data_IF_888888585080
#
_entry.id   IF_888888585080
#
_cell.length_a   1.000
_cell.length_b   1.000
_cell.length_c   1.000
_cell.angle_alpha   90.00
_cell.angle_beta   90.00
_cell.angle_gamma   90.00
#
_symmetry.space_group_name_H-M   'P 1'
#
loop_
_entity.id
_entity.type
_entity.pdbx_description
1 polymer ?
#
# COMPACT_ATOMS: atom_id res chain seq x y z
N UNK A 1 -21.92 1.35 10.66
CA UNK A 1 -21.45 2.83 10.43
C UNK A 1 -19.76 2.88 9.05
N UNK A 2 -19.93 3.48 8.58
CA UNK A 2 -18.45 3.76 7.66
C UNK A 2 -17.70 4.10 8.30
N UNK A 3 -16.88 3.29 8.50
CA UNK A 3 -15.14 3.80 9.06
C UNK A 3 -14.59 4.67 8.47
N UNK A 4 -13.69 5.76 9.51
CA UNK A 4 -13.03 6.52 8.50
C UNK A 4 -11.95 7.02 9.29
N UNK A 5 -10.90 6.85 8.53
CA UNK A 5 -9.20 6.89 9.65
C UNK A 5 -8.71 7.94 8.63
N UNK A 6 -7.76 8.81 9.87
CA UNK A 6 -7.12 10.02 9.14
C UNK A 6 -5.53 9.69 8.96
N UNK A 7 -5.13 9.87 7.81
CA UNK A 7 -3.80 9.81 7.10
C UNK A 7 -3.36 10.82 7.59
N UNK A 8 -2.01 11.17 8.21
CA UNK A 8 -1.14 12.10 8.43
C UNK A 8 0.38 11.67 7.85
N UNK A 9 0.85 12.68 7.95
CA UNK A 9 2.01 12.27 7.11
C UNK A 9 3.42 12.40 7.88
N UNK A 10 3.30 13.06 8.88
CA UNK A 10 4.09 12.90 10.60
C UNK A 10 4.41 11.78 10.81
N UNK A 11 5.79 11.25 10.85
CA UNK A 11 6.13 9.70 11.06
C UNK A 11 5.31 9.12 11.79
N UNK A 12 5.66 9.89 13.52
CA UNK A 12 4.89 9.00 14.65
C UNK A 12 3.09 8.81 13.83
N UNK A 13 2.47 9.75 13.29
CA UNK A 13 0.94 9.73 13.40
C UNK A 13 0.36 8.63 11.97
N UNK A 14 1.36 8.81 10.90
CA UNK A 14 1.38 7.75 10.02
C UNK A 14 1.90 6.30 10.39
N UNK A 15 2.87 5.86 11.30
CA UNK A 15 2.57 4.54 11.72
C UNK A 15 1.56 4.54 12.54
N UNK A 16 1.36 5.15 13.42
CA UNK A 16 -0.17 5.08 14.27
C UNK A 16 -1.12 4.99 13.37
N UNK A 17 -1.40 5.31 12.21
CA UNK A 17 -2.32 5.42 10.71
C UNK A 17 -2.48 3.92 10.66
N UNK A 18 -1.12 3.67 9.79
CA UNK A 18 -0.70 2.11 9.58
C UNK A 18 -1.50 1.19 10.56
N UNK A 19 -0.82 1.13 11.57
CA UNK A 19 -1.49 -0.20 12.82
C UNK A 19 -3.44 0.27 12.28
N UNK A 20 -3.77 1.30 12.86
CA UNK A 20 -5.13 1.31 12.53
C UNK A 20 -6.01 0.79 11.59
N UNK A 21 -5.52 1.02 10.44
CA UNK A 21 -5.68 0.50 9.38
C UNK A 21 -5.24 -0.75 8.82
N UNK A 22 -4.47 -1.52 9.79
CA UNK A 22 -4.31 -2.93 10.00
C UNK A 22 -5.29 -3.65 10.29
N UNK A 23 -5.81 -2.81 11.82
CA UNK A 23 -6.92 -3.58 12.77
C UNK A 23 -8.10 -3.43 12.03
N UNK A 24 -8.65 -2.79 11.14
CA UNK A 24 -9.57 -2.18 10.45
C UNK A 24 -9.75 -3.34 9.39
N UNK A 25 -8.94 -3.45 8.57
CA UNK A 25 -8.51 -4.50 7.49
C UNK A 25 -8.93 -6.07 7.96
N UNK A 26 -8.71 -6.41 9.39
CA UNK A 26 -8.83 -7.61 9.63
C UNK A 26 -10.08 -7.82 10.45
N UNK A 27 -10.79 -6.48 11.51
CA UNK A 27 -11.57 -6.81 12.32
C UNK A 27 -13.28 -6.25 11.53
N UNK A 28 -13.36 -5.36 10.78
CA UNK A 28 -14.37 -5.01 9.76
C UNK A 28 -15.14 -6.12 8.79
N UNK A 29 -16.74 -5.54 9.13
CA UNK A 29 -17.16 -6.24 8.14
C UNK A 29 -17.30 -6.37 6.79
N UNK A 30 -17.38 -6.81 5.39
CA UNK A 30 -17.07 -6.55 4.31
C UNK A 30 -18.36 -5.96 3.50
N UNK A 31 -19.36 -5.33 4.13
CA UNK A 31 -20.73 -4.85 3.36
C UNK A 31 -20.34 -3.15 3.48
N UNK A 32 -18.98 -3.13 3.29
CA UNK A 32 -18.83 -1.19 3.42
C UNK A 32 -17.92 -0.79 2.92
N UNK A 33 -17.19 -0.21 2.42
CA UNK A 33 -15.89 1.04 2.39
C UNK A 33 -14.98 1.34 3.31
N UNK A 34 -13.74 0.85 3.49
CA UNK A 34 -13.18 1.57 4.65
C UNK A 34 -12.64 3.21 4.02
N UNK A 35 -12.99 4.36 4.48
CA UNK A 35 -12.26 5.30 4.08
C UNK A 35 -11.06 5.93 4.58
N UNK A 36 -9.90 6.06 4.05
CA UNK A 36 -8.85 6.90 4.77
C UNK A 36 -9.22 8.20 4.10
N UNK A 37 -9.30 9.23 5.08
CA UNK A 37 -9.25 10.77 4.68
C UNK A 37 -7.32 11.36 4.70
N UNK A 38 -7.47 11.89 4.05
CA UNK A 38 -6.01 12.97 4.13
C UNK A 38 -6.32 14.29 4.01
N UNK A 39 -5.78 15.02 4.76
CA UNK A 39 -6.47 17.20 4.19
C UNK A 39 -5.29 17.82 3.89
N UNK A 40 -5.45 17.71 2.73
CA UNK A 40 -3.78 18.94 2.38
C UNK A 40 -3.71 20.52 3.24
N UNK A 41 -2.86 20.75 2.61
CA UNK A 41 -2.11 22.34 3.84
C UNK A 41 -3.10 23.66 3.30
N UNK A 42 -4.26 23.59 2.23
CA UNK A 42 -5.44 24.01 2.09
C UNK A 42 -6.62 24.14 2.92
N UNK A 43 -6.57 22.84 4.02
CA UNK A 43 -7.77 21.89 4.43
C UNK A 43 -8.81 21.30 3.70
N UNK A 44 -8.41 20.93 2.34
CA UNK A 44 -9.25 20.24 1.65
C UNK A 44 -9.27 18.74 1.76
N UNK A 45 -9.78 17.80 2.45
CA UNK A 45 -10.41 16.48 2.41
C UNK A 45 -10.45 16.03 0.97
N UNK A 46 -9.05 14.68 0.97
CA UNK A 46 -9.28 13.83 -0.01
C UNK A 46 -9.76 12.61 0.13
N UNK A 47 -10.34 11.76 0.05
CA UNK A 47 -10.65 10.28 0.64
C UNK A 47 -10.34 9.55 -0.31
N UNK A 48 -9.89 8.31 0.60
CA UNK A 48 -9.52 6.94 -0.52
C UNK A 48 -10.23 6.02 0.34
N UNK A 49 -10.83 5.16 -0.74
CA UNK A 49 -12.22 4.00 -0.04
C UNK A 49 -11.65 3.07 -0.69
N UNK A 50 -11.35 2.16 -0.54
CA UNK A 50 -10.74 0.78 0.48
C UNK A 50 -11.61 -0.68 0.87
N UNK A 51 -11.38 -1.38 -0.11
CA UNK A 51 -12.14 -3.43 0.37
C UNK A 51 -11.78 -3.24 1.07
N UNK A 52 -11.98 -4.33 2.41
CA UNK A 52 -11.88 -5.52 3.33
C UNK A 52 -11.95 -6.34 3.15
N UNK A 53 -11.46 -7.51 3.03
CA UNK A 53 -9.64 -7.52 3.12
C UNK A 53 -9.58 -6.85 2.04
N UNK A 54 -7.99 -6.81 2.60
CA UNK A 54 -6.95 -6.95 1.36
C UNK A 54 -6.58 -5.46 1.03
N UNK A 55 -6.86 -4.25 1.82
CA UNK A 55 -6.48 -2.97 1.92
C UNK A 55 -6.86 -2.83 0.45
N UNK A 56 -7.84 -3.20 -0.50
CA UNK A 56 -8.41 -2.69 -2.22
C UNK A 56 -8.58 -1.42 -2.29
N UNK A 57 -7.54 -0.44 -2.30
CA UNK A 57 -8.03 0.54 -3.10
C UNK A 57 -9.03 0.53 -4.57
N UNK A 58 -10.38 0.84 -3.99
CA UNK A 58 -11.58 0.65 -5.17
C UNK A 58 -12.55 2.53 -5.20
N UNK A 59 -11.72 2.80 -4.62
CA UNK A 59 -12.03 4.65 -5.11
C UNK A 59 -11.50 5.73 -4.69
N UNK A 60 -11.49 7.05 -5.17
CA UNK A 60 -11.26 7.93 -4.21
C UNK A 60 -12.27 9.67 -4.59
N UNK A 61 -12.14 10.46 -3.88
CA UNK A 61 -12.65 12.03 -4.12
C UNK A 61 -11.32 12.71 -3.96
N UNK A 62 -11.02 13.51 -4.61
CA UNK A 62 -10.17 14.63 -4.38
C UNK A 62 -10.98 16.02 -4.05
N UNK A 63 -10.63 16.74 -3.05
CA UNK A 63 -11.04 17.83 -2.70
C UNK A 63 -12.30 17.94 -2.45
N UNK A 64 -13.32 16.82 -2.19
CA UNK A 64 -14.57 16.60 -2.06
C UNK A 64 -15.19 16.54 -3.00
N UNK A 65 -14.79 16.23 -4.35
CA UNK A 65 -15.38 16.18 -5.64
C UNK A 65 -16.30 14.75 -5.17
N UNK A 66 -16.82 14.29 -6.42
CA UNK A 66 -17.48 12.98 -7.03
C UNK A 66 -16.30 12.25 -7.32
N UNK A 67 -16.89 10.82 -6.44
CA UNK A 67 -16.28 9.65 -6.04
C UNK A 67 -15.82 9.34 -7.67
N UNK A 68 -14.63 9.14 -7.50
CA UNK A 68 -13.97 7.82 -8.65
C UNK A 68 -14.05 6.70 -8.10
N UNK A 69 -14.67 5.80 -8.98
CA UNK A 69 -14.63 4.12 -9.19
C UNK A 69 -13.57 3.65 -9.55
N UNK A 70 -12.58 2.67 -9.03
CA UNK A 70 -11.65 1.93 -9.63
C UNK A 70 -12.45 0.35 -9.82
N UNK A 71 -13.31 0.15 -9.55
CA UNK A 71 -14.02 -0.98 -10.23
C UNK A 71 -13.90 -1.11 -11.70
N UNK A 72 -13.47 -2.11 -11.96
CA UNK A 72 -12.58 -2.37 -13.78
C UNK A 72 -11.48 -1.38 -14.52
N UNK A 73 -10.69 -0.74 -13.54
CA UNK A 73 -9.55 0.19 -13.26
C UNK A 73 -8.52 -1.32 -13.63
N UNK A 74 -8.09 -0.96 -14.56
CA UNK A 74 -6.68 -1.80 -15.12
C UNK A 74 -5.43 -1.25 -14.17
N UNK A 75 -5.25 -2.21 -13.04
CA UNK A 75 -3.88 -2.18 -12.17
C UNK A 75 -2.34 -2.83 -13.01
N UNK A 76 -3.14 -3.50 -14.39
CA UNK A 76 -1.70 -4.03 -15.04
C UNK A 76 -0.62 -3.15 -15.09
N UNK A 77 0.44 -3.44 -14.37
CA UNK A 77 1.97 -3.25 -14.05
C UNK A 77 2.33 -1.77 -14.32
N UNK A 78 1.84 -0.48 -13.90
CA UNK A 78 1.27 0.55 -14.05
C UNK A 78 2.84 0.84 -13.66
N UNK A 79 3.31 1.89 -14.07
CA UNK A 79 4.78 2.58 -14.21
C UNK A 79 5.02 2.74 -12.45
N UNK A 80 5.57 1.88 -11.97
CA UNK A 80 6.38 2.93 -10.87
C UNK A 80 7.85 2.32 -11.21
N UNK A 81 8.37 3.43 -11.97
CA UNK A 81 9.47 3.20 -12.60
C UNK A 81 10.06 4.64 -11.84
N UNK A 82 10.06 4.91 -10.67
CA UNK A 82 11.07 6.05 -9.63
C UNK A 82 11.68 5.69 -8.55
N UNK A 83 13.15 5.76 -9.25
CA UNK A 83 14.11 5.73 -8.09
C UNK A 83 14.28 6.53 -6.90
N UNK A 84 13.60 7.83 -7.11
CA UNK A 84 13.87 8.72 -5.92
C UNK A 84 13.09 9.31 -5.55
N UNK A 85 11.54 9.08 -5.08
CA UNK A 85 10.50 10.13 -4.63
C UNK A 85 10.79 10.52 -2.83
N UNK A 86 10.21 11.48 -3.01
CA UNK A 86 9.95 12.27 -2.47
C UNK A 86 8.69 12.34 -1.24
N UNK A 87 8.93 12.90 -0.11
CA UNK A 87 7.21 13.37 0.47
C UNK A 87 6.48 14.31 -0.49
N UNK A 88 7.01 15.06 -1.24
CA UNK A 88 6.56 15.98 -1.70
C UNK A 88 5.75 15.35 -3.24
N UNK A 89 6.33 14.20 -3.99
CA UNK A 89 5.71 13.22 -4.08
C UNK A 89 4.23 12.65 -4.34
N UNK A 90 4.60 11.94 -3.11
CA UNK A 90 3.27 11.59 -2.29
C UNK A 90 2.33 12.47 -2.12
N UNK A 91 2.69 13.67 -1.39
CA UNK A 91 1.47 15.01 -0.75
C UNK A 91 0.91 15.06 -2.59
N UNK A 92 1.88 15.09 -3.42
CA UNK A 92 0.79 15.96 -4.65
C UNK A 92 0.04 14.73 -5.31
N UNK A 93 0.56 13.50 -5.13
CA UNK A 93 0.11 12.25 -5.16
C UNK A 93 -1.71 12.07 -4.64
N UNK A 94 -1.49 12.24 -3.15
CA UNK A 94 -2.76 12.29 -2.48
C UNK A 94 -3.51 13.58 -2.54
N UNK A 95 -3.43 14.69 -3.49
CA UNK A 95 -3.83 15.51 -3.89
C UNK A 95 -4.60 15.59 -5.36
N UNK A 96 -3.69 14.87 -6.14
CA UNK A 96 -4.43 14.19 -7.68
C UNK A 96 -4.90 12.80 -7.47
N UNK A 97 -5.36 12.42 -6.87
CA UNK A 97 -5.45 10.96 -6.92
C UNK A 97 -5.38 10.26 -8.35
N UNK A 98 -5.86 9.81 -9.11
CA UNK A 98 -6.11 8.78 -10.28
C UNK A 98 -5.70 9.62 -11.53
N UNK A 99 -6.79 10.95 -11.63
CA UNK A 99 -7.25 11.57 -12.49
C UNK A 99 -8.29 10.94 -13.34
N UNK A 100 -8.57 10.55 -14.72
CA UNK A 100 -10.11 10.33 -15.41
C UNK A 100 -9.85 9.39 -16.08
N UNK A 101 -8.77 8.53 -16.29
CA UNK A 101 -8.06 7.75 -17.20
C UNK A 101 -8.52 6.06 -16.39
N UNK A 102 -8.35 4.82 -17.34
CA UNK A 102 -9.24 3.72 -16.75
C UNK A 102 -7.67 2.28 -16.28
N UNK A 103 -6.41 3.33 -16.28
CA UNK A 103 -5.41 3.32 -16.57
C UNK A 103 -4.19 3.29 -15.43
N UNK A 104 -4.00 2.29 -14.47
CA UNK A 104 -2.82 2.70 -13.72
C UNK A 104 -1.84 4.23 -13.78
N UNK A 105 -1.82 4.88 -12.61
CA UNK A 105 -1.32 6.41 -12.97
C UNK A 105 0.00 6.08 -11.77
N UNK A 106 1.32 7.24 -12.16
CA UNK A 106 2.19 7.21 -11.32
C UNK A 106 1.41 7.71 -9.70
N UNK A 107 0.75 8.43 -9.46
CA UNK A 107 0.02 9.08 -8.65
C UNK A 107 -0.96 8.12 -7.86
N UNK A 108 -1.82 6.94 -8.39
CA UNK A 108 -2.48 6.13 -7.95
C UNK A 108 -1.10 5.26 -7.42
N UNK A 109 -0.32 5.01 -7.67
CA UNK A 109 0.67 4.12 -7.50
C UNK A 109 1.30 4.46 -6.20
N UNK A 110 1.89 5.51 -6.11
CA UNK A 110 2.59 6.45 -4.85
C UNK A 110 1.30 6.36 -3.84
N UNK A 111 0.09 6.64 -3.87
CA UNK A 111 -1.15 6.12 -2.74
C UNK A 111 -1.20 5.39 -2.63
N UNK A 112 -1.15 3.91 -3.65
CA UNK A 112 -1.34 2.58 -2.93
C UNK A 112 0.25 1.75 -1.99
N UNK A 113 1.15 2.58 -2.58
CA UNK A 113 2.58 2.20 -2.43
C UNK A 113 2.52 3.18 -0.42
N UNK A 114 2.39 4.01 -0.42
CA UNK A 114 1.91 4.60 0.71
C UNK A 114 1.09 4.51 1.76
N UNK A 115 0.08 3.73 1.36
CA UNK A 115 -1.19 2.71 2.11
C UNK A 115 -0.99 1.30 1.96
N UNK A 116 -1.80 0.64 0.78
CA UNK A 116 -2.08 -0.59 1.07
C UNK A 116 -0.88 -1.46 1.01
N UNK A 117 0.89 -1.15 0.19
CA UNK A 117 1.74 -1.98 0.27
C UNK A 117 2.00 -1.70 1.61
N UNK A 118 2.61 -0.29 2.32
CA UNK A 118 2.92 0.26 3.35
C UNK A 118 2.07 -0.99 4.32
N UNK A 119 0.93 -1.11 4.88
CA UNK A 119 0.13 -1.63 5.50
C UNK A 119 0.28 -3.08 5.18
N UNK A 120 0.54 -3.72 4.23
CA UNK A 120 0.79 -5.20 4.00
C UNK A 120 2.25 -5.41 4.08
N UNK A 121 3.17 -4.71 4.12
CA UNK A 121 4.67 -4.68 4.43
C UNK A 121 4.96 -3.92 5.49
N UNK A 122 6.35 -4.56 6.12
CA UNK A 122 6.63 -3.87 7.31
C UNK A 122 8.05 -3.43 6.73
N UNK A 123 8.91 -3.98 5.81
CA UNK A 123 10.10 -3.84 4.99
C UNK A 123 9.24 -2.25 4.27
N UNK A 124 8.13 -2.04 3.40
CA UNK A 124 7.58 -1.08 2.70
C UNK A 124 7.56 0.07 4.00
N UNK A 125 6.93 -0.33 4.93
CA UNK A 125 5.96 0.42 6.01
C UNK A 125 7.58 1.56 6.78
N UNK A 126 8.84 0.89 6.53
CA UNK A 126 9.72 1.50 7.28
C UNK A 126 10.83 2.08 6.21
N UNK A 127 10.72 2.00 4.99
CA UNK A 127 11.24 2.77 3.72
C UNK A 127 10.00 4.13 3.75
N UNK A 128 8.59 4.29 3.67
CA UNK A 128 8.01 5.59 3.94
C UNK A 128 7.99 6.07 5.07
N UNK A 129 8.25 5.50 6.57
CA UNK A 129 8.72 6.31 7.73
C UNK A 129 9.61 7.01 7.47
N UNK A 130 11.12 6.58 6.86
CA UNK A 130 12.41 7.37 6.36
C UNK A 130 12.20 8.07 5.50
N UNK A 131 11.33 8.25 4.19
CA UNK A 131 11.06 9.11 3.60
C UNK A 131 10.25 10.04 3.96
N UNK A 132 9.01 10.06 5.34
CA UNK A 132 8.73 11.02 5.93
C UNK A 132 9.29 11.75 6.71
N UNK A 133 10.89 11.57 7.22
CA UNK A 133 11.74 11.64 7.86
C UNK A 133 12.66 12.02 7.03
N UNK A 134 12.50 12.79 6.03
CA UNK A 134 13.75 13.58 4.81
C UNK A 134 14.40 12.57 4.12
N UNK A 135 14.50 11.21 3.40
CA UNK A 135 14.54 11.26 2.92
C UNK A 135 13.73 10.96 1.87
N UNK A 136 14.49 9.50 0.70
CA UNK A 136 13.70 9.28 -0.33
C UNK A 136 13.45 7.65 -0.42
N UNK A 137 12.68 7.20 -1.23
CA UNK A 137 12.09 5.91 -1.48
C UNK A 137 12.36 5.43 -3.15
N UNK A 138 13.23 4.67 -3.53
CA UNK A 138 12.87 4.01 -4.41
C UNK A 138 11.82 3.18 -4.79
N UNK A 139 10.96 3.72 -5.39
CA UNK A 139 9.59 2.53 -5.71
C UNK A 139 10.20 1.40 -6.63
N UNK A 140 10.67 1.60 -7.92
CA UNK A 140 11.09 0.88 -8.76
C UNK A 140 11.80 -0.46 -7.92
N UNK A 141 12.51 -0.26 -6.92
CA UNK A 141 12.90 -1.53 -6.04
C UNK A 141 11.75 -2.22 -5.11
N UNK A 142 10.68 -1.18 -4.69
CA UNK A 142 10.04 -1.87 -3.50
C UNK A 142 8.49 -2.53 -5.01
N UNK A 143 8.54 -1.87 -6.01
CA UNK A 143 7.45 -2.94 -7.23
C UNK A 143 8.19 -4.16 -6.75
N UNK A 144 9.50 -4.70 -7.11
CA UNK A 144 9.63 -6.12 -6.78
C UNK A 144 8.71 -6.85 -5.49
N UNK A 145 8.80 -6.21 -4.43
CA UNK A 145 7.99 -6.62 -2.75
C UNK A 145 6.26 -6.82 -3.23
N UNK A 146 5.54 -5.57 -4.26
CA UNK A 146 4.69 -5.54 -4.54
C UNK A 146 4.34 -6.84 -4.94
N UNK A 147 5.00 -7.12 -6.48
CA UNK A 147 4.65 -8.48 -6.92
C UNK A 147 4.76 -9.57 -6.57
N UNK A 148 5.86 -9.60 -5.48
CA UNK A 148 5.81 -10.57 -4.58
C UNK A 148 4.79 -10.79 -3.35
N UNK A 149 3.91 -9.96 -2.75
CA UNK A 149 3.22 -10.16 -1.64
C UNK A 149 2.29 -10.76 -1.94
N UNK A 150 1.34 -11.27 -3.15
CA UNK A 150 0.68 -12.61 -3.11
C UNK A 150 1.28 -13.69 -2.93
N UNK A 151 2.38 -14.11 -3.01
CA UNK A 151 3.00 -15.37 -3.42
C UNK A 151 3.22 -15.87 -1.92
N UNK A 152 4.22 -14.48 -1.31
CA UNK A 152 4.79 -14.16 0.19
C UNK A 152 3.82 -14.58 1.30
N UNK A 153 2.61 -14.07 1.12
CA UNK A 153 1.38 -13.91 2.14
C UNK A 153 0.67 -15.99 2.18
N UNK A 154 0.73 -16.45 0.90
CA UNK A 154 0.45 -17.86 0.84
C UNK A 154 1.43 -18.48 1.26
N UNK A 155 2.83 -18.18 1.02
CA UNK A 155 3.30 -18.95 1.61
C UNK A 155 3.51 -19.14 2.96
N UNK A 156 3.13 -18.03 3.81
CA UNK A 156 3.36 -17.37 5.09
C UNK A 156 2.03 -17.89 5.56
N UNK A 157 0.89 -18.64 4.88
CA UNK A 157 -0.16 -19.03 5.28
C UNK A 157 -1.07 -17.78 6.08
N UNK A 158 -1.19 -16.70 5.30
CA UNK A 158 -1.64 -15.01 6.03
C UNK A 158 -2.76 -15.42 5.48
N UNK A 159 -3.17 -15.55 4.04
CA UNK A 159 -4.08 -15.43 3.32
C UNK A 159 -4.64 -16.91 3.51
N UNK A 160 -6.41 -17.12 3.97
CA UNK A 160 -7.07 -18.69 3.54
C UNK A 160 -8.02 -18.35 2.37
N UNK A 161 -7.80 -17.61 1.66
CA UNK A 161 -8.30 -16.99 0.21
C UNK A 161 -8.65 -15.70 -0.15
N UNK A 162 -8.95 -15.33 -1.37
CA UNK A 162 -9.31 -14.04 -1.85
C UNK A 162 -9.97 -12.65 -0.78
N UNK A 163 -11.07 -13.77 -0.10
CA UNK A 163 -11.75 -12.74 1.01
C UNK A 163 -11.25 -13.01 2.83
N UNK A 164 -10.50 -13.76 2.84
CA UNK A 164 -9.79 -13.97 4.09
C UNK A 164 -8.65 -13.78 4.81
N UNK A 165 -8.20 -13.83 6.12
CA UNK A 165 -7.21 -13.88 6.73
C UNK A 165 -6.71 -14.81 7.22
N UNK A 166 -5.84 -15.24 7.45
CA UNK A 166 -5.14 -16.36 8.99
C UNK A 166 -5.43 -14.99 10.33
N UNK A 167 -6.01 -15.98 11.08
CA UNK A 167 -5.97 -15.46 12.77
C UNK A 167 -4.37 -14.96 13.05
N UNK A 168 -3.66 -15.47 12.29
CA UNK A 168 -2.60 -15.33 12.57
C UNK A 168 -1.67 -14.53 11.87
N UNK A 169 -2.51 -13.53 11.03
CA UNK A 169 -2.12 -12.39 9.70
C UNK A 169 -1.52 -11.71 10.50
N UNK A 170 -0.50 -11.17 9.90
CA UNK A 170 0.33 -9.62 10.41
C UNK A 170 0.92 -9.33 9.02
N UNK A 171 1.20 -8.12 9.40
CA UNK A 171 2.22 -7.34 7.98
C UNK A 171 3.67 -8.22 7.73
N UNK A 172 3.41 -8.45 6.26
CA UNK A 172 5.15 -9.34 6.00
C UNK A 172 6.22 -8.57 6.19
N UNK A 173 6.75 -9.20 7.03
CA UNK A 173 8.37 -8.72 7.56
C UNK A 173 9.34 -9.22 6.66
N UNK A 174 10.55 -9.39 6.89
CA UNK A 174 11.70 -8.68 6.17
C UNK A 174 12.38 -10.41 5.96
N UNK A 175 12.22 -11.18 6.98
CA UNK A 175 12.29 -13.06 7.03
C UNK A 175 11.26 -13.94 6.49
N UNK A 176 10.24 -13.02 6.56
CA UNK A 176 9.23 -13.45 5.57
C UNK A 176 9.14 -14.15 3.91
N UNK A 177 9.92 -12.72 3.32
CA UNK A 177 10.33 -12.43 2.10
C UNK A 177 11.75 -13.41 1.50
N UNK A 178 12.48 -13.24 3.16
CA UNK A 178 13.89 -14.22 2.40
C UNK A 178 13.72 -15.37 2.62
N UNK A 179 12.71 -16.09 3.72
CA UNK A 179 11.95 -17.42 3.83
C UNK A 179 11.95 -17.93 2.44
N UNK A 180 10.57 -16.85 1.76
CA UNK A 180 10.15 -17.35 0.40
C UNK A 180 11.03 -17.39 -0.59
N UNK A 181 11.62 -16.44 -1.05
CA UNK A 181 13.01 -16.45 -2.00
C UNK A 181 13.86 -17.35 -1.68
N UNK A 182 14.34 -18.31 -0.29
CA UNK A 182 14.92 -19.42 -0.40
C UNK A 182 14.10 -20.87 -0.38
N UNK A 183 12.75 -21.26 -0.65
CA UNK A 183 12.28 -22.16 -1.23
C UNK A 183 12.77 -22.36 -2.23
N UNK A 184 12.79 -23.69 -2.39
CA UNK A 184 12.80 -24.35 -3.87
C UNK A 184 12.45 -24.30 -4.97
N UNK A 185 10.78 -23.78 -4.62
CA UNK A 185 10.20 -23.57 -5.51
C UNK A 185 9.84 -22.63 -6.10
N UNK A 186 10.75 -21.47 -5.58
CA UNK A 186 11.02 -20.32 -5.95
C UNK A 186 11.58 -19.99 -7.37
N UNK A 187 11.05 -19.69 -8.42
CA UNK A 187 11.81 -19.84 -10.34
C UNK A 187 12.36 -18.43 -10.40
N UNK A 188 12.03 -17.37 -9.66
CA UNK A 188 12.54 -16.01 -9.99
C UNK A 188 14.54 -15.92 -9.30
N UNK A 189 15.16 -14.76 -9.66
CA UNK A 189 15.94 -14.28 -9.48
C UNK A 189 16.47 -14.00 -7.55
N UNK A 190 16.86 -15.19 -7.31
CA UNK A 190 17.00 -15.86 -5.65
C UNK A 190 18.06 -14.75 -5.06
N UNK A 191 19.00 -14.69 -6.23
CA UNK A 191 20.38 -14.03 -5.57
C UNK A 191 19.92 -12.43 -5.53
N UNK A 192 19.34 -11.60 -6.79
CA UNK A 192 18.76 -10.19 -6.92
C UNK A 192 17.45 -9.68 -5.81
N UNK A 193 16.42 -10.98 -5.82
CA UNK A 193 15.63 -10.86 -4.54
C UNK A 193 16.06 -10.88 -3.50
N UNK A 194 16.80 -11.82 -2.89
CA UNK A 194 17.26 -11.56 -1.29
C UNK A 194 18.54 -10.39 -1.17
N UNK A 195 18.91 -10.09 -2.36
CA UNK A 195 20.05 -8.88 -2.18
C UNK A 195 18.83 -7.65 -2.28
N UNK A 196 18.10 -7.44 -2.58
CA UNK A 196 16.93 -6.40 -2.91
C UNK A 196 16.50 -6.59 -1.20
N UNK A 197 16.03 -7.38 -0.99
CA UNK A 197 15.00 -7.27 0.79
C UNK A 197 16.20 -6.98 1.74
N UNK A 198 17.42 -7.58 1.40
CA UNK A 198 18.82 -7.38 2.32
C UNK A 198 18.65 -6.21 2.78
N UNK A 199 18.74 -5.21 1.61
CA UNK A 199 18.96 -3.80 1.89
C UNK A 199 18.05 -2.72 1.67
N UNK A 200 16.76 -2.86 1.59
CA UNK A 200 15.51 -2.73 2.26
C UNK A 200 15.65 -2.66 3.80
#
# INVERSE_FOLDING_TARGET
MATELTLQLATRAYAAFLVAFRNVDTTEVRDHDVTVAYQDESGATHRYFYKVPNFRLVGYSVRGGARVNLTGYNYGDGELKEAAATRADFEGALQSGGGGGTTMTPSLARVIALTSEAARSRVVEKQMIAMLGGGTVDLTRLRRLFNDYGHVAVFCRYRLGEDSYSPTWRAIDKSDYQRFYTRMEYTGDRAASLANVTTL
#
